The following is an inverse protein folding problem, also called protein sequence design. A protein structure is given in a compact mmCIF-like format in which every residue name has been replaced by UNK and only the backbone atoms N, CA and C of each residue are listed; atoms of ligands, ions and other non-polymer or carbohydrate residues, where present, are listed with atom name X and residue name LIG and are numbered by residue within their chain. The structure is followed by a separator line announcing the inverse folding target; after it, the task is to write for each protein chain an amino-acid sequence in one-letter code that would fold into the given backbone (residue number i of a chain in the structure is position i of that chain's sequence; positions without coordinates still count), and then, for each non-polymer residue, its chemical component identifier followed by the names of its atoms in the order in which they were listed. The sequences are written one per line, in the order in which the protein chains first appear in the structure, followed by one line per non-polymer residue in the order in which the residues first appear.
data_IF_703100517353
#
_entry.id   IF_703100517353
#
_cell.length_a   1.000
_cell.length_b   1.000
_cell.length_c   1.000
_cell.angle_alpha   90.00
_cell.angle_beta   90.00
_cell.angle_gamma   90.00
#
_symmetry.space_group_name_H-M   'P 1'
#
loop_
_entity.id
_entity.type
_entity.pdbx_description
1 polymer ?
#
# COMPACT_ATOMS: atom_id res chain seq x y z
N UNK A 1 -82.63 22.25 26.11
CA UNK A 1 -83.45 21.46 25.98
C UNK A 1 -83.15 20.31 25.31
N UNK A 2 -83.40 19.11 25.95
CA UNK A 2 -82.64 18.28 25.69
C UNK A 2 -83.37 17.28 24.02
N UNK A 3 -82.62 16.50 22.97
CA UNK A 3 -82.81 15.21 23.16
C UNK A 3 -81.56 14.37 22.02
N UNK A 4 -80.62 13.47 23.37
CA UNK A 4 -79.86 12.80 22.83
C UNK A 4 -80.21 11.49 21.65
N UNK A 5 -79.34 11.19 20.62
CA UNK A 5 -79.47 10.06 20.28
C UNK A 5 -77.65 9.14 20.44
N UNK A 6 -77.55 8.20 20.91
CA UNK A 6 -76.44 7.70 21.38
C UNK A 6 -76.62 5.84 20.34
N UNK A 7 -75.47 5.76 19.63
CA UNK A 7 -74.64 4.23 19.10
C UNK A 7 -74.13 4.68 18.07
N UNK A 8 -72.99 3.46 17.95
CA UNK A 8 -72.17 2.82 18.35
C UNK A 8 -70.86 2.40 17.63
N UNK A 9 -70.07 2.26 18.00
CA UNK A 9 -68.98 1.29 17.36
C UNK A 9 -68.44 0.23 16.80
N UNK A 10 -68.33 0.11 15.94
CA UNK A 10 -67.72 -1.20 15.17
C UNK A 10 -66.28 -0.90 14.22
N UNK A 11 -65.71 -0.98 14.63
CA UNK A 11 -64.02 -1.18 14.23
C UNK A 11 -64.38 -2.37 13.67
N UNK A 12 -63.72 -2.19 12.17
CA UNK A 12 -63.35 -3.67 10.97
C UNK A 12 -62.47 -3.71 10.50
N UNK A 13 -60.73 -4.44 10.98
CA UNK A 13 -59.71 -4.49 10.23
C UNK A 13 -60.10 -5.04 8.93
N UNK A 14 -59.86 -4.57 7.76
CA UNK A 14 -59.36 -5.11 6.49
C UNK A 14 -57.52 -5.63 6.78
N UNK A 15 -57.46 -6.60 6.66
CA UNK A 15 -56.14 -7.21 6.37
C UNK A 15 -56.39 -7.32 4.59
N UNK A 16 -55.35 -7.43 3.89
CA UNK A 16 -54.90 -8.16 2.90
C UNK A 16 -55.61 -7.51 1.69
N UNK A 17 -54.92 -6.78 1.16
CA UNK A 17 -54.23 -6.94 -0.32
C UNK A 17 -53.42 -6.46 -0.92
N UNK A 18 -52.09 -5.59 -0.55
CA UNK A 18 -51.25 -5.22 -0.73
C UNK A 18 -49.93 -5.36 -0.30
N UNK A 19 -49.44 -6.56 -0.10
CA UNK A 19 -48.41 -7.46 0.01
C UNK A 19 -47.98 -8.11 -1.41
N UNK A 20 -47.01 -7.04 -2.37
CA UNK A 20 -46.30 -7.34 -3.31
C UNK A 20 -46.37 -5.78 -4.36
N UNK A 21 -45.14 -4.78 -3.67
CA UNK A 21 -44.76 -4.23 -4.38
C UNK A 21 -43.63 -2.87 -3.37
N UNK A 22 -43.18 -3.68 -2.30
CA UNK A 22 -42.23 -2.71 -1.28
C UNK A 22 -40.95 -3.48 -0.56
N UNK A 23 -40.93 -5.01 -1.17
CA UNK A 23 -40.16 -5.66 -0.69
C UNK A 23 -38.41 -6.17 -1.08
N UNK A 24 -37.76 -4.82 -1.75
CA UNK A 24 -36.80 -4.35 -2.03
C UNK A 24 -35.98 -3.52 -1.93
N UNK A 25 -36.31 -1.99 -1.80
CA UNK A 25 -35.93 -1.24 -1.54
C UNK A 25 -35.50 -0.03 0.04
N UNK A 26 -35.91 -1.27 0.94
CA UNK A 26 -35.92 -0.11 2.44
C UNK A 26 -34.60 -0.20 3.42
N UNK A 27 -33.57 -1.22 2.30
CA UNK A 27 -32.05 -1.88 3.05
C UNK A 27 -30.58 -1.54 2.55
N UNK A 28 -31.20 -0.51 0.94
CA UNK A 28 -29.87 -0.42 0.48
C UNK A 28 -28.95 0.94 1.14
N UNK A 29 -29.82 1.74 1.48
CA UNK A 29 -29.66 2.89 2.50
C UNK A 29 -29.21 3.01 3.73
N UNK A 30 -29.22 2.23 4.41
CA UNK A 30 -28.55 1.68 5.98
C UNK A 30 -27.37 0.69 5.98
N UNK A 31 -26.79 0.29 4.80
CA UNK A 31 -25.42 -0.76 5.10
C UNK A 31 -24.56 0.60 4.40
N UNK A 32 -23.99 0.53 5.83
CA UNK A 32 -22.79 1.84 5.39
C UNK A 32 -21.73 1.26 4.01
N UNK A 33 -21.66 0.40 3.37
CA UNK A 33 -20.72 -0.13 2.66
C UNK A 33 -21.52 -0.59 1.24
N UNK A 34 -22.46 -0.01 1.17
CA UNK A 34 -23.43 0.10 -0.13
C UNK A 34 -22.59 -0.33 -1.41
N UNK A 35 -21.49 0.97 -1.81
CA UNK A 35 -21.09 1.03 -3.11
C UNK A 35 -19.64 0.58 -2.63
N UNK A 36 -18.74 0.06 -1.43
CA UNK A 36 -17.94 -0.64 -1.62
C UNK A 36 -18.01 -2.05 -1.25
N UNK A 37 -18.11 -2.70 -2.75
CA UNK A 37 -18.54 -4.39 -3.30
C UNK A 37 -17.25 -5.19 -2.15
N UNK A 38 -17.64 -4.94 -1.15
CA UNK A 38 -16.55 -5.69 -0.28
C UNK A 38 -17.02 -7.26 -0.69
N UNK A 39 -15.60 -8.23 -1.28
CA UNK A 39 -16.04 -9.71 -2.16
C UNK A 39 -16.79 -10.49 -1.15
N UNK A 40 -17.85 -9.74 0.10
CA UNK A 40 -19.09 -10.51 0.97
C UNK A 40 -19.96 -11.08 0.24
N UNK A 41 -20.49 -10.19 -0.93
CA UNK A 41 -21.79 -10.53 -2.03
C UNK A 41 -21.51 -11.75 -2.93
N UNK A 42 -20.40 -12.60 -2.91
CA UNK A 42 -20.22 -13.02 -4.51
C UNK A 42 -19.66 -14.38 -3.94
N UNK A 43 -20.81 -15.15 -3.95
CA UNK A 43 -20.13 -16.18 -3.14
C UNK A 43 -18.95 -17.10 -3.50
N UNK A 44 -18.07 -18.31 -2.62
CA UNK A 44 -16.95 -18.40 -2.52
C UNK A 44 -17.18 -19.43 -3.84
N UNK A 45 -17.51 -20.32 -4.46
CA UNK A 45 -17.61 -20.72 -6.06
C UNK A 45 -17.62 -19.67 -7.04
N UNK A 46 -17.95 -18.18 -6.95
CA UNK A 46 -17.86 -17.17 -8.22
C UNK A 46 -16.07 -16.97 -7.79
N UNK A 47 -15.97 -16.64 -6.63
CA UNK A 47 -14.51 -15.83 -6.54
C UNK A 47 -13.51 -16.32 -7.53
N UNK A 48 -12.47 -15.99 -7.97
CA UNK A 48 -11.84 -16.29 -9.36
C UNK A 48 -10.39 -16.18 -8.18
N UNK A 49 -9.61 -17.51 -8.61
CA UNK A 49 -8.45 -17.88 -8.14
C UNK A 49 -7.35 -16.89 -8.02
N UNK A 50 -6.53 -17.71 -7.30
CA UNK A 50 -5.53 -16.60 -7.18
C UNK A 50 -4.70 -16.36 -8.27
N UNK A 51 -4.26 -17.48 -8.61
CA UNK A 51 -3.31 -17.33 -10.22
C UNK A 51 -4.02 -17.07 -11.43
N UNK A 52 -5.54 -16.91 -11.75
CA UNK A 52 -5.90 -16.35 -12.54
C UNK A 52 -6.02 -14.24 -12.57
N UNK A 53 -5.69 -14.17 -11.22
CA UNK A 53 -6.13 -12.88 -10.54
C UNK A 53 -3.96 -12.38 -10.91
N UNK A 54 -3.35 -13.19 -10.55
CA UNK A 54 -1.81 -13.20 -10.94
C UNK A 54 -1.48 -13.35 -12.08
N UNK A 55 -2.30 -13.07 -12.91
CA UNK A 55 -1.83 -13.28 -14.73
C UNK A 55 -0.66 -12.50 -15.69
N UNK A 56 -0.47 -11.16 -14.50
CA UNK A 56 -0.10 -9.61 -15.70
C UNK A 56 1.41 -10.48 -14.90
N UNK A 57 2.48 -9.73 -16.59
CA UNK A 57 3.78 -9.49 -16.33
C UNK A 57 4.56 -8.96 -14.94
N UNK A 58 3.81 -7.87 -14.38
CA UNK A 58 4.31 -6.98 -13.23
C UNK A 58 4.05 -8.16 -12.15
N UNK A 59 2.98 -8.93 -11.95
CA UNK A 59 2.72 -9.66 -10.85
C UNK A 59 3.64 -10.82 -11.25
N UNK A 60 4.14 -11.24 -11.96
CA UNK A 60 5.41 -11.85 -11.97
C UNK A 60 6.56 -11.66 -11.70
N UNK A 61 6.51 -10.44 -11.49
CA UNK A 61 8.27 -9.65 -11.25
C UNK A 61 7.59 -9.64 -9.88
N UNK A 62 6.47 -9.19 -8.89
CA UNK A 62 5.96 -8.75 -7.12
C UNK A 62 6.39 -10.25 -7.33
N UNK A 63 6.22 -11.32 -7.86
CA UNK A 63 6.30 -13.26 -7.06
C UNK A 63 7.61 -13.28 -6.96
N UNK A 64 8.23 -13.22 -8.34
CA UNK A 64 9.73 -13.62 -8.27
C UNK A 64 10.63 -12.42 -7.31
N UNK A 65 10.33 -11.13 -6.74
CA UNK A 65 10.76 -10.40 -5.68
C UNK A 65 10.45 -10.71 -4.67
N UNK A 66 9.17 -11.31 -4.01
CA UNK A 66 8.63 -11.57 -2.54
C UNK A 66 9.21 -13.02 -2.55
N UNK A 67 9.10 -14.30 -3.27
CA UNK A 67 9.34 -15.32 -2.91
C UNK A 67 10.20 -15.36 -3.00
N UNK A 68 11.25 -15.90 -3.76
CA UNK A 68 12.39 -16.51 -3.77
C UNK A 68 13.89 -15.16 -3.26
N UNK A 69 13.61 -13.91 -3.67
CA UNK A 69 14.38 -13.08 -3.44
C UNK A 69 14.09 -12.28 -1.91
N UNK A 70 13.36 -12.00 -1.83
CA UNK A 70 13.05 -11.03 -0.22
C UNK A 70 12.64 -12.23 0.45
N UNK A 71 12.24 -13.37 0.53
CA UNK A 71 12.66 -14.69 1.11
C UNK A 71 13.78 -15.15 1.75
N UNK A 72 14.76 -15.19 0.34
CA UNK A 72 16.44 -15.26 1.10
C UNK A 72 17.33 -14.16 2.08
N UNK A 73 16.62 -13.09 1.60
CA UNK A 73 16.84 -11.77 1.74
C UNK A 73 16.70 -11.84 3.26
N UNK A 74 15.65 -12.15 3.58
CA UNK A 74 14.80 -12.21 4.71
C UNK A 74 15.53 -13.34 6.05
N UNK A 75 15.74 -14.46 5.66
CA UNK A 75 16.86 -15.50 6.06
C UNK A 75 18.04 -15.47 6.14
N UNK A 76 18.85 -14.39 5.13
CA UNK A 76 20.20 -14.17 5.16
C UNK A 76 19.90 -13.14 6.09
N UNK A 77 19.10 -12.26 6.72
CA UNK A 77 18.48 -11.44 7.86
C UNK A 77 19.02 -12.25 9.46
N UNK A 78 18.06 -12.86 9.15
CA UNK A 78 17.22 -13.42 10.28
C UNK A 78 18.82 -14.55 11.06
N UNK A 79 19.38 -15.18 9.92
CA UNK A 79 20.56 -15.50 10.10
C UNK A 79 22.15 -15.06 10.61
N UNK A 80 21.82 -14.36 9.98
CA UNK A 80 23.27 -13.08 10.21
C UNK A 80 24.10 -13.17 9.29
N UNK A 81 23.62 -13.87 8.06
CA UNK A 81 24.88 -14.04 6.91
C UNK A 81 24.66 -13.13 5.76
N UNK A 82 25.99 -12.36 6.11
CA UNK A 82 26.65 -11.17 5.17
C UNK A 82 27.45 -11.31 4.47
N UNK A 83 27.47 -12.32 3.91
CA UNK A 83 28.75 -12.68 2.95
C UNK A 83 28.76 -11.72 1.34
N UNK A 84 29.70 -10.84 1.40
CA UNK A 84 29.79 -9.39 0.38
C UNK A 84 29.09 -10.17 -1.05
N UNK A 85 29.55 -11.05 -1.68
CA UNK A 85 29.09 -11.73 -2.37
C UNK A 85 27.71 -12.06 -3.06
N UNK A 86 26.79 -12.78 -1.81
CA UNK A 86 25.87 -13.54 -1.93
C UNK A 86 24.73 -12.22 -1.73
N UNK A 87 25.04 -11.45 -0.36
CA UNK A 87 24.12 -10.17 0.18
C UNK A 87 24.08 -9.23 -1.11
N UNK A 88 25.29 -8.68 -1.65
CA UNK A 88 25.43 -8.19 -2.78
C UNK A 88 24.52 -7.95 -3.58
N UNK A 89 25.10 -9.42 -4.21
CA UNK A 89 24.32 -10.10 -5.77
C UNK A 89 22.43 -9.88 -5.54
N UNK A 90 22.16 -10.64 -3.86
CA UNK A 90 20.67 -10.88 -3.81
C UNK A 90 19.82 -8.96 -3.66
N UNK A 91 21.02 -7.99 -3.34
CA UNK A 91 20.61 -6.33 -3.04
C UNK A 91 20.04 -6.03 -4.24
N UNK A 92 21.05 -6.42 -5.23
CA UNK A 92 21.62 -6.01 -6.59
C UNK A 92 20.12 -6.19 -7.66
N UNK A 93 20.02 -7.77 -7.08
CA UNK A 93 18.61 -8.00 -8.12
C UNK A 93 17.33 -7.87 -7.40
N UNK A 94 17.24 -7.43 -6.31
CA UNK A 94 16.23 -6.88 -6.08
C UNK A 94 15.65 -5.30 -6.16
N UNK A 95 16.71 -4.64 -6.34
CA UNK A 95 16.55 -3.32 -6.68
C UNK A 95 16.27 -3.31 -8.53
N UNK A 96 17.20 -4.12 -9.43
CA UNK A 96 16.47 -4.50 -10.61
C UNK A 96 14.86 -4.73 -10.89
N UNK A 97 14.97 -6.03 -10.00
CA UNK A 97 13.24 -6.39 -9.95
C UNK A 97 12.53 -5.17 -9.55
N UNK A 98 12.63 -3.87 -8.33
CA UNK A 98 12.03 -2.80 -8.15
C UNK A 98 11.97 -2.06 -8.78
N UNK A 99 13.10 -1.48 -9.71
CA UNK A 99 12.88 -0.76 -10.85
C UNK A 99 12.05 -1.37 -11.87
N UNK A 100 12.62 -2.42 -12.56
CA UNK A 100 11.57 -3.26 -13.46
C UNK A 100 10.10 -3.30 -13.10
N UNK A 101 9.34 -3.39 -12.08
CA UNK A 101 8.02 -3.32 -11.42
C UNK A 101 7.72 -2.07 -11.90
N UNK A 102 8.45 -1.18 -11.00
CA UNK A 102 7.65 0.45 -11.43
C UNK A 102 8.18 0.60 -12.51
N UNK A 103 8.79 0.16 -13.78
CA UNK A 103 8.21 0.31 -15.21
C UNK A 103 7.40 -0.26 -15.79
N UNK A 104 7.14 -1.47 -15.53
CA UNK A 104 5.74 -2.54 -15.87
C UNK A 104 4.96 -1.38 -15.63
N UNK A 105 4.21 -1.09 -14.15
CA UNK A 105 3.70 -0.41 -13.59
C UNK A 105 3.56 1.12 -14.39
N UNK A 106 3.96 1.66 -15.04
CA UNK A 106 3.91 2.85 -16.06
C UNK A 106 3.30 2.55 -17.30
N UNK A 107 4.49 1.39 -17.65
CA UNK A 107 3.93 0.86 -19.08
C UNK A 107 2.20 0.04 -19.11
N UNK A 108 1.66 -0.45 -17.75
CA UNK A 108 0.36 -0.86 -17.61
C UNK A 108 -0.38 0.25 -17.75
N UNK A 109 -0.29 1.78 -16.97
CA UNK A 109 -0.91 2.55 -17.51
C UNK A 109 -0.95 3.29 -18.48
N UNK A 110 0.14 3.10 -19.18
CA UNK A 110 0.24 3.98 -21.09
C UNK A 110 -0.42 3.22 -21.38
N UNK A 111 -0.51 1.77 -21.65
CA UNK A 111 -1.58 0.72 -22.18
C UNK A 111 -3.21 0.63 -21.95
N UNK A 112 -3.25 1.39 -20.69
CA UNK A 112 -4.68 1.62 -20.28
C UNK A 112 -5.53 0.14 -19.70
N UNK A 113 -4.40 0.01 -19.21
CA UNK A 113 -4.78 -1.83 -18.55
C UNK A 113 -5.50 -1.56 -17.54
N UNK A 114 -6.39 -2.04 -17.35
CA UNK A 114 -7.87 -2.14 -15.83
C UNK A 114 -7.71 -3.82 -15.31
N UNK A 115 -7.53 -3.80 -14.30
CA UNK A 115 -7.81 -4.81 -13.19
C UNK A 115 -9.14 -4.99 -13.64
N UNK A 116 -9.66 -6.38 -14.02
CA UNK A 116 -10.95 -6.70 -13.97
C UNK A 116 -11.63 -7.10 -13.16
N UNK A 117 -12.11 -5.44 -13.39
CA UNK A 117 -13.66 -5.66 -12.05
C UNK A 117 -14.74 -6.92 -11.87
N UNK A 118 -14.16 -8.15 -10.60
CA UNK A 118 -15.67 -8.78 -10.54
C UNK A 118 -16.88 -8.13 -9.91
N UNK A 119 -16.76 -6.81 -9.67
CA UNK A 119 -17.87 -5.98 -9.04
C UNK A 119 -18.94 -5.81 -9.99
N UNK A 120 -20.09 -6.70 -10.12
CA UNK A 120 -20.87 -6.38 -11.29
C UNK A 120 -21.18 -4.69 -11.35
N UNK A 121 -20.77 -4.95 -12.69
CA UNK A 121 -21.05 -3.83 -13.44
C UNK A 121 -22.17 -3.78 -14.07
N UNK A 122 -23.23 -4.03 -13.69
CA UNK A 122 -25.14 -3.88 -13.78
C UNK A 122 -25.14 -2.39 -14.63
N UNK A 123 -24.52 -1.48 -14.16
CA UNK A 123 -24.98 -0.33 -15.65
C UNK A 123 -23.46 0.57 -15.86
N UNK A 124 -22.33 0.41 -15.44
CA UNK A 124 -21.02 1.03 -16.15
C UNK A 124 -20.84 2.29 -15.27
N UNK A 125 -21.73 2.28 -14.10
CA UNK A 125 -22.23 3.71 -13.48
C UNK A 125 -21.21 3.30 -11.74
N UNK A 126 -20.76 2.55 -11.22
CA UNK A 126 -20.90 2.55 -10.01
C UNK A 126 -18.95 2.17 -9.88
N UNK A 127 -18.51 3.87 -10.26
CA UNK A 127 -17.31 4.17 -9.77
C UNK A 127 -17.90 5.18 -8.46
N UNK A 128 -17.86 4.66 -7.33
CA UNK A 128 -18.02 5.72 -5.89
C UNK A 128 -17.04 6.84 -6.28
N UNK A 129 -17.04 8.00 -6.56
CA UNK A 129 -16.48 9.28 -6.67
C UNK A 129 -15.77 9.29 -5.35
N UNK A 130 -13.88 9.61 -5.11
CA UNK A 130 -13.35 9.38 -4.35
C UNK A 130 -12.68 8.20 -3.63
N UNK A 131 -12.83 7.03 -4.21
CA UNK A 131 -12.12 6.43 -4.27
C UNK A 131 -10.51 6.51 -5.51
N UNK A 132 -9.18 6.18 -5.20
CA UNK A 132 -8.39 6.77 -5.62
C UNK A 132 -8.68 5.76 -6.99
N UNK A 133 -8.29 6.18 -8.19
CA UNK A 133 -8.80 6.15 -9.31
C UNK A 133 -7.37 4.55 -9.35
N UNK A 134 -7.28 3.47 -10.18
CA UNK A 134 -6.67 2.28 -9.85
C UNK A 134 -5.13 2.52 -10.66
N UNK A 135 -5.17 3.54 -11.88
CA UNK A 135 -4.20 4.12 -12.25
C UNK A 135 -3.43 5.02 -11.16
N UNK A 136 -3.76 5.78 -10.51
CA UNK A 136 -2.81 6.81 -9.68
C UNK A 136 -3.09 5.93 -7.98
N UNK A 137 -3.56 4.66 -7.98
CA UNK A 137 -2.74 3.71 -7.02
C UNK A 137 -1.62 3.16 -7.52
N UNK A 138 -1.74 2.23 -9.50
CA UNK A 138 -0.61 2.26 -9.19
C UNK A 138 0.73 3.22 -9.59
N UNK A 139 0.27 4.45 -10.37
CA UNK A 139 1.81 5.26 -10.54
C UNK A 139 2.17 5.83 -9.58
N UNK A 140 1.51 5.18 -8.14
CA UNK A 140 2.49 5.96 -6.77
C UNK A 140 2.99 4.64 -6.68
N UNK A 141 2.73 3.70 -6.44
CA UNK A 141 3.12 2.09 -6.66
C UNK A 141 4.10 2.16 -7.15
N UNK A 142 4.16 2.54 -8.20
CA UNK A 142 5.49 2.30 -9.60
C UNK A 142 6.33 3.35 -8.82
N UNK A 143 6.11 4.76 -8.65
CA UNK A 143 7.21 5.70 -8.58
C UNK A 143 7.72 5.31 -7.31
N UNK A 144 7.12 4.79 -6.33
CA UNK A 144 7.46 4.40 -5.12
C UNK A 144 8.42 3.08 -5.51
N UNK A 145 8.00 2.22 -5.87
CA UNK A 145 9.29 1.28 -6.01
C UNK A 145 10.46 1.76 -6.72
N UNK A 146 10.78 2.81 -7.61
CA UNK A 146 11.63 3.09 -8.34
C UNK A 146 12.19 3.92 -7.72
N UNK A 147 11.77 5.07 -6.57
CA UNK A 147 12.46 5.49 -5.63
C UNK A 147 13.47 4.74 -4.64
N UNK A 148 12.60 3.62 -3.75
CA UNK A 148 13.09 3.31 -2.98
C UNK A 148 13.86 2.21 -3.78
N UNK A 149 14.40 1.73 -5.13
CA UNK A 149 15.00 1.02 -5.30
C UNK A 149 16.39 2.44 -5.50
N UNK A 150 16.15 3.20 -5.72
CA UNK A 150 17.47 4.24 -5.91
C UNK A 150 17.73 4.39 -4.55
N UNK A 151 17.20 4.44 -3.37
CA UNK A 151 17.85 4.84 -2.21
C UNK A 151 18.50 3.86 -1.37
N UNK A 152 17.83 2.59 -1.74
CA UNK A 152 18.95 1.25 -1.49
C UNK A 152 19.70 1.05 -2.28
N UNK A 153 19.64 1.63 -4.24
CA UNK A 153 20.97 1.26 -5.07
C UNK A 153 21.80 2.38 -4.09
N UNK A 154 21.78 3.69 -4.01
CA UNK A 154 22.47 4.99 -3.81
C UNK A 154 23.10 4.49 -2.43
N UNK A 155 22.46 4.04 -1.14
CA UNK A 155 23.07 3.89 0.00
C UNK A 155 24.38 1.89 -0.29
N UNK A 156 23.91 1.12 -0.84
CA UNK A 156 24.41 0.18 -1.52
C UNK A 156 25.98 0.37 -1.37
N UNK A 157 26.50 -0.93 -1.48
CA UNK A 157 28.12 -0.87 -1.82
C UNK A 157 27.98 -1.20 -2.85
N UNK A 158 26.91 -1.67 -3.94
CA UNK A 158 26.97 -1.64 -5.52
C UNK A 158 26.55 -0.55 -5.80
N UNK A 159 26.84 0.68 -5.20
CA UNK A 159 26.29 1.88 -6.02
C UNK A 159 27.37 2.23 -6.98
N UNK A 160 27.03 2.01 -8.06
CA UNK A 160 27.92 3.02 -9.40
C UNK A 160 28.50 4.34 -8.96
N UNK A 161 29.60 4.69 -9.22
CA UNK A 161 30.16 6.17 -8.99
C UNK A 161 29.29 7.51 -9.98
N UNK A 162 28.86 7.01 -11.10
CA UNK A 162 28.25 7.68 -12.24
C UNK A 162 26.57 8.04 -11.18
N UNK A 163 26.16 7.64 -10.33
CA UNK A 163 24.40 7.63 -9.79
C UNK A 163 25.02 8.95 -8.44
N UNK A 164 26.05 9.30 -8.37
CA UNK A 164 26.26 10.38 -7.52
C UNK A 164 25.94 11.68 -8.33
N UNK A 165 26.30 11.80 -9.83
CA UNK A 165 25.51 12.71 -10.11
C UNK A 165 24.16 13.21 -10.42
N UNK A 166 23.56 12.00 -9.89
CA UNK A 166 21.91 12.36 -9.75
C UNK A 166 21.53 12.31 -8.43
N UNK A 167 22.84 13.18 -7.39
CA UNK A 167 22.10 13.53 -5.78
C UNK A 167 21.73 14.72 -6.33
N UNK A 168 21.92 16.01 -7.09
CA UNK A 168 21.24 17.13 -6.62
C UNK A 168 19.66 17.01 -7.14
N UNK A 169 19.27 15.94 -7.66
CA UNK A 169 17.98 16.14 -8.33
C UNK A 169 17.49 14.65 -7.68
N UNK A 170 17.49 13.72 -7.24
CA UNK A 170 16.84 12.22 -6.86
C UNK A 170 16.42 12.27 -5.69
N UNK A 171 17.17 12.62 -4.88
CA UNK A 171 16.93 12.52 -3.66
C UNK A 171 16.16 13.68 -2.98
N UNK A 172 15.59 14.81 -3.84
CA UNK A 172 14.44 16.10 -3.90
C UNK A 172 13.15 15.07 -4.37
N UNK A 173 12.90 14.09 -5.00
CA UNK A 173 12.22 13.51 -5.87
C UNK A 173 11.52 12.91 -4.73
N UNK A 174 12.65 11.45 -4.55
CA UNK A 174 12.55 10.92 -3.42
C UNK A 174 11.78 11.26 -1.68
N UNK A 175 12.26 11.86 -1.59
CA UNK A 175 11.67 13.19 -0.37
C UNK A 175 10.41 13.06 -0.70
N UNK A 176 9.83 13.91 -1.84
CA UNK A 176 8.82 14.57 -1.80
C UNK A 176 7.88 13.11 -2.13
N UNK A 177 8.21 11.91 -2.66
CA UNK A 177 7.60 10.82 -3.03
C UNK A 177 7.14 10.19 -1.56
N UNK A 178 8.17 10.04 -0.57
CA UNK A 178 7.71 9.71 0.71
C UNK A 178 7.00 10.57 1.44
N UNK A 179 7.21 11.74 1.30
CA UNK A 179 6.19 12.53 1.97
C UNK A 179 4.69 12.70 1.78
N UNK A 180 4.62 12.95 0.40
CA UNK A 180 3.26 12.54 -0.41
C UNK A 180 2.43 11.11 0.27
N UNK A 181 3.57 10.05 0.46
CA UNK A 181 2.48 8.88 1.03
C UNK A 181 2.23 9.12 2.26
N UNK A 182 2.16 10.02 3.51
CA UNK A 182 1.74 10.38 4.45
C UNK A 182 0.51 11.49 4.00
N UNK A 183 1.13 12.25 4.16
CA UNK A 183 0.41 13.66 3.59
C UNK A 183 -0.81 13.12 3.19
N UNK A 184 -0.82 12.62 1.56
CA UNK A 184 -2.34 12.81 0.98
C UNK A 184 -3.25 11.72 1.80
N UNK A 185 -3.00 10.26 2.17
CA UNK A 185 -4.15 9.77 3.32
C UNK A 185 -4.49 10.83 4.05
N UNK A 186 -3.32 11.21 5.18
CA UNK A 186 -3.69 12.52 6.18
C UNK A 186 -4.93 13.21 6.01
N UNK A 187 -4.78 14.13 4.99
CA UNK A 187 -5.57 15.08 4.22
C UNK A 187 -6.86 14.63 3.80
N UNK A 188 -7.10 13.56 3.25
CA UNK A 188 -8.57 12.47 3.13
C UNK A 188 -9.02 12.53 4.46
N UNK A 189 -8.08 11.64 5.44
CA UNK A 189 -8.82 11.82 6.82
C UNK A 189 -9.38 12.74 7.16
N UNK A 190 -8.09 13.61 7.51
CA UNK A 190 -8.82 15.07 8.67
C UNK A 190 -9.13 15.71 8.19
N UNK A 191 -9.44 15.99 6.37
CA UNK A 191 -10.61 17.08 5.94
C UNK A 191 -11.57 16.74 4.95
N UNK A 192 -12.18 15.40 5.35
CA UNK A 192 -12.91 14.60 4.20
C UNK A 192 -13.79 15.86 3.53
N UNK A 193 -14.70 16.90 3.95
CA UNK A 193 -15.97 17.36 4.09
C UNK A 193 -15.40 18.88 3.03
N UNK A 194 -14.07 18.95 3.24
CA UNK A 194 -13.71 20.67 2.91
C UNK A 194 -13.05 20.28 1.10
N UNK A 195 -12.56 19.12 0.60
CA UNK A 195 -11.80 18.75 -0.64
C UNK A 195 -12.39 18.66 -1.78
N UNK A 196 -13.83 18.80 -1.42
CA UNK A 196 -14.77 17.95 -2.46
C UNK A 196 -16.29 18.50 -1.71
N UNK A 197 -16.83 19.47 -2.56
CA UNK A 197 -18.09 19.83 -2.66
C UNK A 197 -18.92 18.96 -1.19
N UNK A 198 -19.19 19.09 0.04
CA UNK A 198 -19.99 18.22 0.59
C UNK A 198 -21.68 17.81 -0.33
N UNK A 199 -21.88 18.74 -1.06
CA UNK A 199 -23.07 18.35 -2.32
C UNK A 199 -22.55 17.21 -2.81
N UNK A 200 -21.37 16.77 -3.37
CA UNK A 200 -21.52 16.03 -4.22
C UNK A 200 -20.39 14.86 -4.10
N UNK A 201 -19.76 14.52 -2.82
CA UNK A 201 -19.09 13.25 -2.71
C UNK A 201 -19.65 12.81 -1.19
N UNK A 202 -20.13 11.77 -1.18
CA UNK A 202 -20.54 11.09 0.38
C UNK A 202 -19.25 10.69 0.74
N UNK A 203 -19.71 11.20 2.46
CA UNK A 203 -18.43 10.68 3.63
C UNK A 203 -17.82 9.21 3.45
N UNK A 204 -16.73 9.41 3.45
CA UNK A 204 -16.36 7.89 4.11
C UNK A 204 -16.66 6.41 4.49
N UNK A 205 -16.95 5.22 3.38
CA UNK A 205 -17.60 4.51 4.69
C UNK A 205 -16.91 3.98 5.17
N UNK A 206 -17.05 2.61 5.87
CA UNK A 206 -16.54 1.99 7.23
C UNK A 206 -15.05 1.75 6.36
N UNK A 207 -15.41 0.61 5.15
CA UNK A 207 -13.93 -0.12 4.81
C UNK A 207 -12.97 0.91 3.95
N UNK A 208 -13.92 2.25 3.77
CA UNK A 208 -12.57 3.03 2.76
C UNK A 208 -12.08 3.84 3.96
N UNK A 209 -12.55 4.47 5.23
CA UNK A 209 -11.59 5.05 6.51
C UNK A 209 -10.88 3.87 6.32
N UNK A 210 -10.94 2.13 6.63
CA UNK A 210 -10.03 1.66 6.72
C UNK A 210 -9.21 1.23 6.47
N UNK A 211 -9.33 1.24 5.04
CA UNK A 211 -7.95 1.57 3.95
C UNK A 211 -7.42 3.16 4.17
N UNK A 212 -8.11 4.06 4.48
CA UNK A 212 -7.21 5.50 4.58
C UNK A 212 -6.05 5.43 5.91
N UNK A 213 -6.70 4.83 6.85
CA UNK A 213 -5.63 4.68 8.02
C UNK A 213 -4.49 3.38 7.77
N UNK A 214 -4.90 2.69 6.76
CA UNK A 214 -3.58 1.34 6.94
C UNK A 214 -2.97 2.17 5.64
N UNK A 215 -3.49 3.19 4.96
CA UNK A 215 -2.13 4.06 3.74
C UNK A 215 -1.88 5.15 4.41
N UNK A 216 -2.23 5.57 5.60
CA UNK A 216 -1.64 6.53 6.06
C UNK A 216 -0.76 5.63 7.27
N UNK A 217 -0.86 4.66 7.91
CA UNK A 217 0.20 4.34 8.42
C UNK A 217 1.16 3.49 7.72
N UNK A 218 1.05 3.08 6.30
CA UNK A 218 2.42 2.90 5.67
C UNK A 218 3.36 4.09 5.14
N UNK A 219 2.15 5.19 5.44
CA UNK A 219 3.26 6.46 4.69
C UNK A 219 4.09 7.06 5.70
N UNK A 220 3.56 7.06 6.86
CA UNK A 220 4.39 7.02 8.02
C UNK A 220 5.89 6.37 8.15
N UNK A 221 5.48 4.76 7.84
CA UNK A 221 6.48 3.93 8.01
C UNK A 221 7.67 4.32 6.59
N UNK A 222 7.06 4.89 5.63
CA UNK A 222 7.55 5.58 4.25
C UNK A 222 8.51 7.17 4.83
N UNK A 223 7.75 7.70 5.20
CA UNK A 223 8.16 8.94 5.66
C UNK A 223 9.51 8.62 7.00
N UNK A 224 9.83 7.46 7.22
CA UNK A 224 10.99 6.97 7.92
C UNK A 224 12.31 6.80 6.99
N UNK A 225 12.40 7.21 5.70
CA UNK A 225 13.44 7.07 4.62
C UNK A 225 14.02 8.96 4.01
N UNK A 226 12.53 9.80 4.46
CA UNK A 226 12.60 11.12 4.38
C UNK A 226 14.30 11.37 4.74
N UNK A 227 14.76 11.49 6.05
CA UNK A 227 16.24 11.75 6.48
C UNK A 227 17.33 11.58 5.40
N UNK A 228 17.16 10.07 5.41
CA UNK A 228 18.31 9.36 4.28
C UNK A 228 18.59 10.76 3.00
N UNK A 229 17.20 10.61 2.39
CA UNK A 229 16.85 11.70 1.26
C UNK A 229 17.34 12.97 1.29
N UNK A 230 16.75 13.61 2.50
CA UNK A 230 17.13 15.27 2.75
C UNK A 230 18.67 14.96 3.04
N UNK A 231 19.59 14.45 3.59
CA UNK A 231 20.61 14.07 4.12
C UNK A 231 21.41 14.12 2.47
N UNK A 232 21.36 13.25 1.70
CA UNK A 232 21.70 13.14 0.22
C UNK A 232 21.80 14.31 -0.31
N UNK A 233 20.44 15.26 0.09
CA UNK A 233 19.86 15.85 -1.25
C UNK A 233 20.84 17.53 -0.61
N UNK A 234 21.39 17.63 0.55
CA UNK A 234 22.01 18.64 1.24
C UNK A 234 23.57 18.03 1.59
N UNK A 235 23.78 16.92 1.98
CA UNK A 235 25.47 16.97 2.03
C UNK A 235 26.19 15.80 0.49
N UNK A 236 25.02 15.78 0.01
CA UNK A 236 25.97 14.89 -1.39
C UNK A 236 26.24 13.53 -1.04
N UNK A 237 27.19 13.55 -2.09
CA UNK A 237 28.37 11.90 -2.06
C UNK A 237 29.11 12.09 -0.65
N UNK A 238 29.70 13.51 -0.61
CA UNK A 238 30.40 13.45 0.32
C UNK A 238 29.92 13.12 2.14
N UNK A 239 28.62 13.33 2.18
CA UNK A 239 28.17 13.15 3.40
C UNK A 239 28.24 11.61 3.50
N UNK A 240 27.74 10.84 2.70
CA UNK A 240 27.33 9.51 2.86
C UNK A 240 28.85 8.98 2.60
N UNK A 241 29.91 9.32 2.13
CA UNK A 241 31.00 8.63 1.93
C UNK A 241 31.98 8.30 3.66
N UNK A 242 31.63 9.61 3.70
CA UNK A 242 31.91 10.20 5.91
C UNK A 242 31.20 8.75 7.04
N UNK A 243 29.95 9.37 6.55
CA UNK A 243 29.39 8.07 7.04
C UNK A 243 29.34 6.40 6.74
N UNK A 244 29.76 6.43 5.72
CA UNK A 244 29.84 4.84 5.49
C UNK A 244 31.92 4.55 5.88
N UNK A 245 32.95 5.30 6.27
CA UNK A 245 33.81 5.54 6.61
C UNK A 245 34.18 5.01 8.33
N UNK A 246 32.59 6.08 8.82
CA UNK A 246 32.91 5.66 10.18
C UNK A 246 32.00 4.77 10.73
N UNK A 247 31.31 4.35 9.85
CA UNK A 247 29.63 3.35 9.94
C UNK A 247 30.26 1.95 8.98
N UNK A 248 30.99 1.35 8.54
CA UNK A 248 30.62 0.78 7.37
C UNK A 248 29.62 0.01 7.22
N UNK A 249 29.14 -0.50 8.33
CA UNK A 249 27.96 -1.47 8.25
C UNK A 249 26.53 -0.78 8.17
N UNK A 250 26.56 0.07 7.64
CA UNK A 250 25.47 0.77 7.34
C UNK A 250 24.99 1.28 6.13
N UNK A 251 26.30 0.61 5.15
CA UNK A 251 25.43 0.50 3.87
C UNK A 251 24.91 -0.68 3.57
N UNK A 252 25.11 -2.05 4.18
CA UNK A 252 24.28 -3.01 4.62
C UNK A 252 23.04 -2.76 4.91
N UNK A 253 22.99 -1.73 6.26
CA UNK A 253 21.77 -1.31 6.69
C UNK A 253 20.51 -0.67 6.87
N UNK A 254 21.19 0.49 5.93
CA UNK A 254 20.22 1.15 5.31
C UNK A 254 19.98 0.95 4.08
N UNK A 255 20.60 0.47 2.74
CA UNK A 255 19.93 -0.39 1.87
C UNK A 255 19.45 -1.68 2.13
N UNK A 256 19.10 -2.54 2.85
CA UNK A 256 18.31 -3.56 3.29
C UNK A 256 16.96 -2.60 3.72
N UNK A 257 17.25 -2.31 4.83
CA UNK A 257 15.60 -1.24 5.03
C UNK A 257 14.84 -0.84 4.12
N UNK A 258 15.54 -0.38 3.27
CA UNK A 258 14.81 0.21 2.07
C UNK A 258 14.87 -0.59 0.71
N UNK A 259 14.90 -2.08 0.96
CA UNK A 259 14.98 -3.12 0.47
C UNK A 259 13.35 -3.57 0.89
N UNK A 260 13.34 -3.64 2.15
CA UNK A 260 12.11 -4.30 3.11
C UNK A 260 10.87 -3.58 2.92
N UNK A 261 11.34 -1.71 2.62
CA UNK A 261 10.13 -0.65 2.01
C UNK A 261 9.78 -1.84 0.91
N UNK A 262 10.63 -1.87 -0.22
CA UNK A 262 10.40 -2.05 -1.55
C UNK A 262 9.78 -3.31 -1.37
N UNK A 263 10.05 -4.24 -1.17
CA UNK A 263 8.89 -5.60 -0.65
C UNK A 263 7.23 -5.16 0.14
N UNK A 264 7.43 -4.35 1.11
CA UNK A 264 6.50 -3.99 1.68
C UNK A 264 5.29 -3.58 0.43
N UNK A 265 6.12 -2.70 -0.41
CA UNK A 265 4.99 -2.05 -1.31
C UNK A 265 4.49 -3.29 -2.51
N UNK A 266 5.82 -3.89 -3.15
CA UNK A 266 5.42 -5.01 -3.72
C UNK A 266 4.01 -5.63 -3.26
N UNK A 267 4.17 -6.50 -2.56
CA UNK A 267 3.32 -7.40 -1.76
C UNK A 267 1.80 -6.57 -1.37
N UNK A 268 1.94 -5.46 -1.34
CA UNK A 268 0.67 -4.03 -0.62
C UNK A 268 0.09 -4.48 -2.14
N UNK A 269 0.89 -4.07 -3.33
CA UNK A 269 -0.03 -4.01 -4.67
C UNK A 269 -0.55 -5.40 -4.98
N UNK A 270 0.31 -6.49 -4.65
CA UNK A 270 -0.84 -8.37 -4.90
C UNK A 270 -1.67 -8.10 -4.25
N UNK A 271 -1.95 -7.42 -2.67
CA UNK A 271 -2.86 -7.60 -1.79
C UNK A 271 -3.71 -7.13 -2.79
N UNK A 272 -3.87 -5.68 -2.93
CA UNK A 272 -4.59 -4.73 -3.43
C UNK A 272 -5.20 -5.38 -4.67
N UNK A 273 -4.46 -6.03 -5.67
CA UNK A 273 -5.01 -7.06 -7.04
C UNK A 273 -6.00 -7.88 -6.24
N UNK A 274 -5.71 -8.62 -5.35
CA UNK A 274 -6.23 -9.66 -4.97
C UNK A 274 -7.84 -9.49 -3.98
N UNK A 275 -7.77 -8.47 -3.46
CA UNK A 275 -9.00 -7.64 -3.06
C UNK A 275 -9.44 -7.06 -3.82
N UNK A 276 -9.32 -6.35 -4.98
CA UNK A 276 -9.98 -5.51 -6.43
C UNK A 276 -10.40 -6.92 -7.31
N UNK A 277 -10.47 -8.07 -7.55
CA UNK A 277 -10.48 -8.85 -8.35
C UNK A 277 -11.61 -9.86 -7.77
N UNK A 278 -11.58 -9.54 -6.06
CA UNK A 278 -12.42 -10.37 -5.25
C UNK A 278 -12.15 -11.86 -5.07
N UNK A 279 -11.07 -12.01 -5.15
CA UNK A 279 -10.06 -13.10 -4.17
C UNK A 279 -10.41 -13.72 -3.10
N UNK A 280 -10.91 -12.65 -2.00
CA UNK A 280 -11.48 -12.97 -0.84
C UNK A 280 -11.52 -10.89 -0.45
N UNK A 281 -12.76 -11.36 0.69
CA UNK A 281 -12.83 -9.80 1.29
C UNK A 281 -11.48 -8.92 1.84
N UNK A 282 -11.66 -7.49 1.53
CA UNK A 282 -10.75 -6.87 2.33
C UNK A 282 -10.19 -7.22 3.62
N UNK A 283 -11.56 -6.74 4.62
CA UNK A 283 -11.40 -7.20 5.90
C UNK A 283 -10.68 -8.70 6.01
N UNK A 284 -9.99 -9.45 4.93
CA UNK A 284 -9.67 -10.81 5.67
C UNK A 284 -7.75 -10.71 4.43
N UNK A 285 -7.86 -10.19 3.47
CA UNK A 285 -6.79 -9.73 3.04
C UNK A 285 -6.22 -9.19 3.53
N UNK A 286 -6.61 -8.00 3.72
CA UNK A 286 -5.35 -7.12 4.85
C UNK A 286 -5.20 -7.47 6.18
N UNK A 287 -5.73 -7.92 7.07
CA UNK A 287 -4.77 -8.28 7.95
C UNK A 287 -3.48 -9.79 7.94
N UNK A 288 -4.09 -11.03 7.13
CA UNK A 288 -3.34 -11.51 6.21
C UNK A 288 -2.17 -11.44 5.56
N UNK A 289 -2.13 -10.10 5.01
CA UNK A 289 -1.29 -9.47 4.36
C UNK A 289 -0.15 -8.70 5.09
N UNK A 290 -0.65 -7.90 6.24
CA UNK A 290 -0.07 -7.46 7.36
C UNK A 290 0.91 -8.34 8.43
N UNK A 291 0.60 -9.31 8.40
CA UNK A 291 1.28 -10.56 8.77
C UNK A 291 2.16 -10.57 7.80
N UNK A 292 2.30 -11.02 6.29
CA UNK A 292 3.23 -10.91 5.41
C UNK A 292 4.20 -10.34 5.75
N UNK A 293 3.40 -8.50 5.26
CA UNK A 293 4.93 -7.46 5.57
C UNK A 293 5.67 -7.61 6.91
N UNK A 294 5.00 -7.87 8.09
CA UNK A 294 5.92 -7.97 9.30
C UNK A 294 6.77 -9.31 9.23
N UNK A 295 6.84 -10.38 8.70
CA UNK A 295 7.85 -11.55 8.45
C UNK A 295 8.60 -11.24 7.68
N UNK A 296 8.20 -10.56 6.39
CA UNK A 296 9.34 -10.14 5.05
C UNK A 296 10.00 -9.02 5.68
N UNK A 297 9.63 -8.25 6.69
CA UNK A 297 10.18 -6.91 6.83
C UNK A 297 10.61 -6.39 8.14
N UNK A 298 9.62 -5.85 8.88
CA UNK A 298 9.60 -6.10 10.32
C UNK A 298 10.92 -7.03 11.18
N UNK A 299 10.07 -8.02 11.02
CA UNK A 299 11.22 -9.30 11.40
C UNK A 299 12.66 -9.54 11.12
N UNK A 300 13.08 -9.79 9.78
CA UNK A 300 14.29 -9.27 9.21
C UNK A 300 15.09 -7.97 9.48
N UNK A 301 14.10 -7.16 9.83
CA UNK A 301 14.75 -5.76 10.14
C UNK A 301 15.29 -5.61 11.77
N UNK A 302 14.69 -6.40 12.69
CA UNK A 302 14.44 -6.63 14.13
C UNK A 302 16.30 -7.63 13.89
N UNK A 303 16.27 -8.28 13.09
CA UNK A 303 17.46 -9.28 13.29
C UNK A 303 18.47 -8.51 12.62
N UNK A 304 18.18 -7.73 11.73
CA UNK A 304 19.53 -7.04 10.95
C UNK A 304 20.09 -5.85 11.92
N UNK A 305 19.29 -5.09 12.76
CA UNK A 305 19.38 -4.42 13.36
C UNK A 305 20.33 -4.87 14.75
N UNK A 306 20.19 -6.64 15.21
CA UNK A 306 20.79 -7.14 16.38
C UNK A 306 21.91 -7.63 16.02
N UNK A 307 22.09 -8.05 14.67
CA UNK A 307 23.20 -8.64 14.05
C UNK A 307 24.33 -7.04 13.59
N UNK A 308 24.50 -6.10 13.10
CA UNK A 308 25.03 -5.30 12.75
C UNK A 308 24.58 -3.68 13.53
N UNK A 309 23.80 -3.37 14.32
CA UNK A 309 22.93 -2.36 15.17
C UNK A 309 23.91 -2.62 16.65
N UNK A 310 24.07 -3.96 17.13
CA UNK A 310 24.81 -3.95 18.18
C UNK A 310 26.27 -3.51 18.89
N UNK A 311 26.69 -2.72 18.11
CA UNK A 311 27.87 -1.93 19.18
C UNK A 311 27.56 -0.63 19.41
N UNK A 312 28.26 -0.03 20.67
CA UNK A 312 27.83 0.93 21.26
C UNK A 312 27.58 2.22 20.33
N UNK A 313 27.83 2.37 19.36
CA UNK A 313 28.02 3.37 18.57
C UNK A 313 26.68 3.78 17.09
N UNK A 314 25.69 3.11 17.20
CA UNK A 314 25.40 3.42 16.10
C UNK A 314 23.58 3.54 16.75
N UNK A 315 23.51 4.87 17.24
CA UNK A 315 21.91 5.00 17.28
C UNK A 315 21.10 5.38 16.19
N UNK A 316 20.69 5.02 15.59
CA UNK A 316 19.63 4.88 14.77
C UNK A 316 19.00 7.01 13.77
N UNK A 317 19.64 7.43 14.56
CA UNK A 317 20.28 8.97 14.37
C UNK A 317 21.19 9.72 14.35
N UNK A 318 22.50 8.84 15.13
CA UNK A 318 23.73 9.37 14.84
C UNK A 318 24.96 9.95 13.81
N UNK A 319 24.58 8.71 12.98
CA UNK A 319 24.79 9.62 11.73
C UNK A 319 24.46 10.69 10.93
N UNK A 320 23.40 10.56 11.11
CA UNK A 320 22.59 11.70 10.89
C UNK A 320 23.16 13.39 11.02
N UNK A 321 24.09 12.98 11.48
CA UNK A 321 24.85 14.70 12.69
C UNK A 321 26.58 14.68 12.20
N UNK A 322 26.88 13.50 10.99
CA UNK A 322 28.36 13.30 10.26
C UNK A 322 28.16 14.16 9.72
#
# INVERSE_FOLDING_TARGET
MMAAASTTTTTTTTKSATALADDGKEDLHNNDDYLVIDSLHVSDEDRPSLIETLNNPRDGLALLLLVPIAGTVSLCNIFGIYTPELYTNLEVTSIVLGILSGLVTYLQIATGYKIRKYSLDIDGTNCRRGLAEDSNVNFYAGTYSITVSWLALRESNACPNWLESMDSVLPWISLSVFFLAALIPAITLFNPGNIFDEETIPPLSGTELVRMRGLLGIGILASVFAPSCFAFATGGSDWWDRVSALFPSQRVLESTTALFALYANEASMVSHRCGKAGVAPFRTIVPLFAVVCFILTILPCAFLLYWLGGGDDISFFSFYRV
#
